data_IF_069473466874
#
_entry.id   IF_069473466874
#
_cell.length_a   1.000
_cell.length_b   1.000
_cell.length_c   1.000
_cell.angle_alpha   90.00
_cell.angle_beta   90.00
_cell.angle_gamma   90.00
#
_symmetry.space_group_name_H-M   'P 1'
#
loop_
_entity.id
_entity.type
_entity.pdbx_description
1 polymer ?
#
# COMPACT_ATOMS: atom_id res chain seq x y z
N UNK A 1 -31.73 -24.12 -4.33
CA UNK A 1 -30.36 -22.53 -5.08
C UNK A 1 -29.43 -22.84 -4.05
N UNK A 2 -28.59 -23.09 -4.37
CA UNK A 2 -27.04 -22.67 -3.46
C UNK A 2 -26.47 -21.80 -4.21
N UNK A 3 -26.42 -20.60 -3.60
CA UNK A 3 -25.91 -19.32 -4.41
C UNK A 3 -24.05 -19.65 -3.42
N UNK A 4 -23.57 -20.25 -4.11
CA UNK A 4 -21.99 -20.42 -4.36
C UNK A 4 -21.69 -18.92 -4.17
N UNK A 5 -21.34 -17.78 -2.86
CA UNK A 5 -20.70 -17.00 -2.53
C UNK A 5 -19.10 -17.34 -3.16
N UNK A 6 -18.24 -17.00 -4.50
CA UNK A 6 -17.16 -17.15 -4.90
C UNK A 6 -16.59 -16.59 -3.72
N UNK A 7 -15.19 -17.55 -3.32
CA UNK A 7 -14.12 -16.79 -2.13
C UNK A 7 -13.86 -16.00 -3.03
N UNK A 8 -13.55 -14.18 -2.27
CA UNK A 8 -12.44 -13.63 -2.65
C UNK A 8 -11.40 -13.92 -3.22
N UNK A 9 -10.95 -13.74 -4.50
CA UNK A 9 -9.93 -14.04 -5.25
C UNK A 9 -8.65 -13.35 -4.54
N UNK A 10 -7.59 -14.35 -3.90
CA UNK A 10 -6.38 -14.13 -2.85
C UNK A 10 -5.96 -12.18 -3.70
N UNK A 11 -5.67 -11.80 -2.85
CA UNK A 11 -5.54 -10.41 -3.37
C UNK A 11 -3.98 -10.50 -3.77
N UNK A 12 -3.87 -10.39 -5.28
CA UNK A 12 -2.30 -10.65 -5.88
C UNK A 12 -1.72 -9.04 -5.30
N UNK A 13 -0.39 -9.28 -4.36
CA UNK A 13 0.05 -7.84 -4.15
C UNK A 13 1.76 -7.61 -5.03
N UNK A 14 1.11 -6.52 -6.26
CA UNK A 14 2.65 -6.76 -6.88
C UNK A 14 3.42 -6.26 -5.79
N UNK A 15 4.45 -6.88 -6.78
CA UNK A 15 6.57 -6.61 -5.90
C UNK A 15 6.72 -4.92 -5.15
N UNK A 16 5.92 -4.11 -6.27
CA UNK A 16 6.62 -2.83 -6.10
C UNK A 16 5.18 -2.19 -4.75
N UNK A 17 3.92 -2.54 -5.09
CA UNK A 17 3.41 -2.19 -3.38
C UNK A 17 3.75 -3.16 -2.31
N UNK A 18 4.25 -4.48 -2.38
CA UNK A 18 4.97 -4.62 -1.79
C UNK A 18 6.15 -4.12 -0.47
N UNK A 19 6.85 -3.61 -1.65
CA UNK A 19 8.49 -2.86 -1.25
C UNK A 19 7.95 -1.80 -0.54
N UNK A 20 6.72 -0.75 -0.85
CA UNK A 20 6.14 0.31 -0.67
C UNK A 20 5.75 0.17 0.82
N UNK A 21 5.17 -0.54 1.05
CA UNK A 21 4.37 -1.19 2.15
C UNK A 21 5.66 -1.44 3.43
N UNK A 22 6.34 -2.44 3.32
CA UNK A 22 7.47 -2.85 3.48
C UNK A 22 8.16 -1.42 4.13
N UNK A 23 8.69 -0.49 3.19
CA UNK A 23 9.27 0.71 3.62
C UNK A 23 8.24 1.48 4.60
N UNK A 24 7.32 1.88 4.77
CA UNK A 24 6.44 2.40 5.30
C UNK A 24 6.31 1.64 7.02
N UNK A 25 6.13 0.07 6.53
CA UNK A 25 6.16 -0.16 7.93
C UNK A 25 7.49 -0.08 9.08
N UNK A 26 8.54 -0.18 8.26
CA UNK A 26 9.90 -0.07 9.08
C UNK A 26 10.16 1.47 9.02
N UNK A 27 9.64 2.13 8.77
CA UNK A 27 10.06 3.78 8.40
C UNK A 27 9.05 4.45 9.51
N UNK A 28 7.70 4.26 10.06
CA UNK A 28 6.65 4.68 10.29
C UNK A 28 6.19 5.66 9.06
N UNK A 29 5.87 6.96 9.27
CA UNK A 29 5.38 8.03 8.67
C UNK A 29 6.48 8.40 7.81
N UNK A 30 6.00 8.11 5.81
CA UNK A 30 7.05 8.48 5.19
C UNK A 30 6.51 9.62 4.51
N UNK A 31 7.73 10.94 4.30
CA UNK A 31 7.17 11.88 3.05
C UNK A 31 7.71 11.38 2.03
N UNK A 32 7.04 11.67 1.05
CA UNK A 32 6.93 11.65 -0.66
C UNK A 32 6.71 13.00 -1.18
N UNK A 33 7.91 13.82 -1.90
CA UNK A 33 7.92 14.38 -2.44
C UNK A 33 7.90 14.68 -4.20
N UNK A 34 7.79 15.41 -4.85
CA UNK A 34 8.08 15.77 -6.26
C UNK A 34 7.64 14.82 -7.04
N UNK A 35 6.35 14.00 -6.46
CA UNK A 35 6.42 12.49 -7.71
C UNK A 35 5.06 13.02 -8.71
N UNK A 36 6.01 13.04 -9.99
CA UNK A 36 4.91 13.15 -10.95
C UNK A 36 3.57 11.91 -11.10
N UNK A 37 2.33 12.31 -11.30
CA UNK A 37 1.65 11.60 -11.54
C UNK A 37 1.82 10.55 -11.80
N UNK A 38 2.29 10.67 -13.39
CA UNK A 38 2.92 9.68 -14.75
C UNK A 38 3.87 8.83 -14.00
N UNK A 39 4.58 8.55 -12.74
CA UNK A 39 5.37 8.36 -12.20
C UNK A 39 5.07 7.00 -11.75
N UNK A 40 5.95 5.76 -11.51
CA UNK A 40 5.15 4.15 -11.46
C UNK A 40 4.95 4.08 -9.04
N UNK A 41 6.15 5.65 -9.11
CA UNK A 41 5.48 5.81 -7.59
C UNK A 41 4.58 6.46 -7.30
N UNK A 42 4.16 6.95 -8.03
CA UNK A 42 2.45 7.75 -7.81
C UNK A 42 1.69 6.87 -8.00
N UNK A 43 1.44 6.02 -9.02
CA UNK A 43 0.84 4.73 -9.54
C UNK A 43 0.74 3.79 -8.06
N UNK A 44 1.87 3.38 -7.94
CA UNK A 44 2.20 2.43 -7.03
C UNK A 44 1.03 3.30 -5.35
N UNK A 45 1.69 4.16 -5.13
CA UNK A 45 0.73 4.76 -3.83
C UNK A 45 -0.43 5.09 -4.11
N UNK A 46 -0.95 5.67 -5.18
CA UNK A 46 -2.26 5.66 -5.68
C UNK A 46 -3.10 4.11 -4.89
N UNK A 47 -3.12 2.90 -5.89
CA UNK A 47 -2.91 1.26 -5.77
C UNK A 47 -3.28 1.10 -4.68
N UNK A 48 -2.33 1.25 -3.78
CA UNK A 48 -1.89 1.03 -1.66
C UNK A 48 -3.18 1.84 -1.42
N UNK A 49 -3.43 3.09 -1.67
CA UNK A 49 -4.61 4.05 -1.46
C UNK A 49 -5.49 3.56 -1.49
N UNK A 50 -6.25 3.28 -2.86
CA UNK A 50 -7.29 2.56 -3.20
C UNK A 50 -7.51 1.40 -3.08
N UNK A 51 -6.93 0.21 -2.28
CA UNK A 51 -6.75 -0.71 -1.74
C UNK A 51 -7.30 -0.73 0.16
N UNK A 52 -6.94 0.54 0.46
CA UNK A 52 -6.92 0.53 1.88
C UNK A 52 -5.48 0.34 3.11
N UNK A 53 -4.54 0.21 1.95
CA UNK A 53 -3.37 -0.34 2.47
C UNK A 53 -2.85 0.87 3.76
N UNK A 54 -2.65 2.00 2.79
CA UNK A 54 -1.63 2.87 3.38
C UNK A 54 -3.19 4.49 3.55
N UNK A 55 -2.46 5.57 3.90
CA UNK A 55 -3.37 6.37 4.16
C UNK A 55 -2.34 7.60 2.97
N UNK A 56 -2.48 8.89 2.09
CA UNK A 56 -1.72 9.57 1.87
C UNK A 56 -2.06 10.90 2.12
N UNK A 57 -1.68 11.37 2.76
CA UNK A 57 -2.15 13.13 2.53
C UNK A 57 -1.32 14.16 2.49
N UNK A 58 -2.18 15.29 1.63
CA UNK A 58 -1.11 16.25 1.43
C UNK A 58 -0.76 17.03 2.16
N UNK A 59 0.72 17.41 2.84
CA UNK A 59 1.22 17.92 3.82
C UNK A 59 1.60 19.42 3.85
N UNK A 60 2.32 19.87 2.38
CA UNK A 60 2.51 20.72 1.79
C UNK A 60 2.08 20.88 0.22
N UNK A 61 3.07 22.32 -0.54
CA UNK A 61 3.09 21.83 -2.08
C UNK A 61 3.67 20.94 -2.29
N UNK A 62 3.21 19.93 -2.96
CA UNK A 62 4.24 19.08 -3.51
C UNK A 62 5.07 17.56 -2.89
N UNK A 63 4.12 17.56 -1.36
CA UNK A 63 4.67 16.55 -0.04
C UNK A 63 3.39 16.15 0.29
N UNK A 64 3.71 14.63 0.24
CA UNK A 64 2.57 13.87 0.91
C UNK A 64 3.06 13.34 1.90
N UNK A 65 2.51 13.03 3.02
CA UNK A 65 2.57 12.07 4.04
C UNK A 65 2.10 10.77 4.10
N UNK A 66 2.66 9.42 3.75
CA UNK A 66 2.04 8.34 3.77
C UNK A 66 2.19 7.92 5.00
N UNK A 67 1.22 7.14 5.26
CA UNK A 67 0.45 6.65 6.84
C UNK A 67 -0.26 5.20 6.77
N UNK A 68 0.88 3.89 7.31
CA UNK A 68 0.40 2.76 7.41
C UNK A 68 -1.14 1.94 7.75
N UNK A 69 -2.16 2.45 7.17
CA UNK A 69 -3.19 1.54 7.85
C UNK A 69 -3.20 0.05 8.18
N UNK A 70 -3.76 -0.42 9.19
CA UNK A 70 -4.31 -1.82 9.67
C UNK A 70 -3.86 -2.97 8.88
N UNK A 71 -4.74 -2.92 7.83
CA UNK A 71 -4.80 -3.71 6.21
C UNK A 71 -3.49 -3.79 6.09
N UNK A 72 -2.60 -2.90 5.67
CA UNK A 72 -1.57 -2.81 4.68
C UNK A 72 -0.12 -3.38 6.05
N UNK A 73 -0.66 -3.24 6.88
CA UNK A 73 0.40 -3.90 8.29
C UNK A 73 0.69 -5.52 7.53
N UNK A 74 -0.80 -6.23 7.44
CA UNK A 74 -0.66 -7.41 7.66
C UNK A 74 0.26 -7.53 6.53
N UNK A 75 -0.39 -6.94 5.47
CA UNK A 75 -0.27 -7.46 3.82
C UNK A 75 1.89 -7.16 3.72
N UNK A 76 2.72 -6.49 4.46
CA UNK A 76 3.59 -6.14 4.56
C UNK A 76 4.40 -7.24 4.98
N UNK A 77 3.54 -7.80 5.85
CA UNK A 77 4.21 -9.14 6.86
C UNK A 77 3.97 -10.77 5.92
N UNK A 78 3.08 -10.46 5.05
CA UNK A 78 2.84 -12.02 4.25
C UNK A 78 3.60 -12.44 3.90
N UNK A 79 4.89 -12.25 3.34
CA UNK A 79 5.87 -12.97 2.79
C UNK A 79 7.54 -13.47 3.39
N UNK A 80 7.00 -13.16 5.37
CA UNK A 80 8.15 -13.11 6.12
C UNK A 80 7.84 -14.75 6.19
N UNK A 81 8.88 -15.93 6.07
CA UNK A 81 8.59 -17.39 6.92
C UNK A 81 8.43 -16.99 7.91
N UNK A 82 7.41 -17.43 9.03
CA UNK A 82 7.57 -17.22 10.13
C UNK A 82 8.59 -18.34 10.67
N UNK A 83 9.58 -17.81 11.31
CA UNK A 83 10.51 -18.35 12.15
C UNK A 83 10.36 -19.09 13.09
#
# INVERSE_FOLDING_TARGET
>A
MVVLRAAPYPVTVLPQQRLLLQLVAMSGDIAITNVRPSSILWRTLRECVDRGWVEAVQISPGVHRVTMLPAGREVARADEPSA
#
